data_IF_755663783950
#
_entry.id   IF_755663783950
#
_cell.length_a   1.000
_cell.length_b   1.000
_cell.length_c   1.000
_cell.angle_alpha   90.00
_cell.angle_beta   90.00
_cell.angle_gamma   90.00
#
_symmetry.space_group_name_H-M   'P 1'
#
loop_
_entity.id
_entity.type
_entity.pdbx_description
1 polymer ?
#
# COMPACT_ATOMS: atom_id res chain seq x y z
N UNK A 1 1.34 15.96 -25.42
CA UNK A 1 2.40 15.83 -24.19
C UNK A 1 1.17 15.05 -23.06
N UNK A 2 0.85 13.82 -22.78
CA UNK A 2 0.36 13.22 -21.57
C UNK A 2 0.71 13.69 -20.70
N UNK A 3 0.63 14.04 -19.51
CA UNK A 3 1.48 14.17 -18.57
C UNK A 3 1.27 12.54 -17.47
N UNK A 4 2.37 12.44 -17.26
CA UNK A 4 2.90 11.64 -16.51
C UNK A 4 1.80 11.11 -15.18
N UNK A 5 1.18 10.33 -15.17
CA UNK A 5 0.20 10.22 -13.60
C UNK A 5 0.86 10.11 -12.59
N UNK A 6 1.35 11.08 -11.70
CA UNK A 6 2.17 10.93 -10.79
C UNK A 6 1.63 10.71 -9.65
N UNK A 7 1.60 10.11 -8.41
CA UNK A 7 0.89 10.11 -6.82
C UNK A 7 1.09 10.62 -6.12
N UNK A 8 0.56 11.72 -5.73
CA UNK A 8 0.44 12.36 -4.35
C UNK A 8 0.69 11.54 -3.34
N UNK A 9 1.94 11.82 -2.40
CA UNK A 9 2.20 11.20 -1.07
C UNK A 9 1.09 11.61 0.02
N UNK A 10 1.01 11.53 1.09
CA UNK A 10 0.36 11.46 2.17
C UNK A 10 0.91 12.99 2.65
N UNK A 11 2.26 13.15 2.78
CA UNK A 11 2.37 14.19 3.23
C UNK A 11 2.54 15.73 2.35
N UNK A 12 2.20 15.27 1.05
CA UNK A 12 2.38 16.51 -0.14
C UNK A 12 0.72 16.72 -0.34
N UNK A 13 -0.13 15.73 0.52
CA UNK A 13 -1.83 16.25 0.19
C UNK A 13 -1.62 17.10 1.43
N UNK A 14 -1.23 17.02 2.87
CA UNK A 14 -1.56 17.55 4.18
C UNK A 14 -0.86 18.79 3.92
N UNK A 15 0.34 18.98 3.48
CA UNK A 15 0.87 20.29 3.36
C UNK A 15 -0.14 21.11 2.27
N UNK A 16 -0.37 20.60 1.08
CA UNK A 16 -1.40 21.55 0.49
C UNK A 16 -2.72 22.07 1.09
N UNK A 17 -2.79 20.98 1.88
CA UNK A 17 -4.24 21.41 2.87
C UNK A 17 -4.26 22.56 3.94
N UNK A 18 -2.72 22.59 4.44
CA UNK A 18 -2.41 23.44 4.97
C UNK A 18 -2.21 24.56 4.38
N UNK A 19 -1.40 24.75 3.00
CA UNK A 19 -1.46 26.02 2.71
C UNK A 19 -2.95 26.43 2.12
N UNK A 20 -3.29 25.41 1.74
CA UNK A 20 -4.93 26.08 1.30
C UNK A 20 -5.61 26.70 2.48
N UNK A 21 -5.73 26.38 3.81
CA UNK A 21 -6.20 27.49 5.03
C UNK A 21 -5.44 28.33 5.37
N UNK A 22 -4.23 28.09 5.17
CA UNK A 22 -3.54 29.82 5.08
C UNK A 22 -3.43 30.55 4.23
N UNK A 23 -3.80 30.41 3.09
CA UNK A 23 -4.37 31.28 1.99
C UNK A 23 -5.78 31.04 0.91
N UNK A 24 -6.92 31.39 1.83
CA UNK A 24 -8.18 30.28 1.45
C UNK A 24 -8.89 30.91 0.03
N UNK A 25 -7.80 32.94 -0.90
CA UNK A 25 -8.15 33.14 -1.61
C UNK A 25 -7.62 32.60 -3.05
N UNK A 26 -5.89 31.80 -2.62
CA UNK A 26 -5.74 31.02 -3.38
C UNK A 26 -6.47 30.10 -4.34
N UNK A 27 -6.50 30.49 -5.84
CA UNK A 27 -7.00 29.39 -7.21
C UNK A 27 -6.31 28.30 -6.62
N UNK A 28 -7.15 27.10 -7.03
CA UNK A 28 -6.65 25.36 -6.97
C UNK A 28 -5.77 25.06 -8.36
N UNK A 29 -5.64 26.38 -9.47
CA UNK A 29 -4.37 26.54 -10.42
C UNK A 29 -3.27 27.12 -9.45
N UNK A 30 -2.98 28.05 -8.86
CA UNK A 30 -2.33 28.09 -8.02
C UNK A 30 -1.35 27.59 -7.42
N UNK A 31 -2.60 26.94 -6.46
CA UNK A 31 -2.35 25.75 -4.81
C UNK A 31 -1.32 24.70 -5.98
N UNK A 32 -1.79 24.00 -7.30
CA UNK A 32 -1.26 23.48 -8.39
C UNK A 32 0.09 23.80 -8.33
N UNK A 33 0.56 24.58 -9.13
CA UNK A 33 1.99 25.46 -8.95
C UNK A 33 3.14 25.50 -7.88
N UNK A 34 2.54 26.03 -7.11
CA UNK A 34 2.66 25.95 -5.83
C UNK A 34 3.63 24.19 -5.57
N UNK A 35 2.37 23.70 -5.34
CA UNK A 35 2.85 22.28 -5.01
C UNK A 35 4.11 21.83 -5.83
N UNK A 36 4.09 22.23 -7.25
CA UNK A 36 5.48 21.59 -8.01
C UNK A 36 6.52 22.55 -7.54
N UNK A 37 6.40 23.73 -7.25
CA UNK A 37 7.68 24.22 -6.49
C UNK A 37 8.10 23.75 -5.37
N UNK A 38 7.42 23.65 -4.72
CA UNK A 38 7.57 22.93 -2.89
C UNK A 38 7.89 21.78 -2.81
N UNK A 39 7.23 20.62 -3.19
CA UNK A 39 7.72 19.26 -3.25
C UNK A 39 8.60 19.07 -5.00
N UNK A 40 8.90 19.30 -5.89
CA UNK A 40 9.76 18.99 -7.05
C UNK A 40 8.92 18.46 -8.08
N UNK A 41 7.40 18.30 -7.52
CA UNK A 41 7.11 17.29 -8.72
C UNK A 41 6.66 17.75 -10.27
N UNK A 42 6.87 16.33 -10.84
CA UNK A 42 6.76 16.24 -12.24
C UNK A 42 6.43 17.06 -13.12
N UNK A 43 5.41 17.32 -12.92
CA UNK A 43 4.06 17.99 -13.71
C UNK A 43 3.01 18.51 -12.50
N UNK A 44 2.33 19.70 -12.66
CA UNK A 44 0.87 20.23 -11.67
C UNK A 44 0.05 19.18 -11.68
N UNK A 45 -0.21 19.38 -10.28
CA UNK A 45 -1.18 18.19 -10.21
C UNK A 45 -2.89 18.37 -10.71
N UNK A 46 -3.74 18.28 -11.71
CA UNK A 46 -5.14 18.53 -12.09
C UNK A 46 -5.68 19.61 -11.18
N UNK A 47 -6.75 19.97 -11.59
CA UNK A 47 -7.51 20.89 -10.74
C UNK A 47 -8.08 20.14 -10.16
N UNK A 48 -9.10 18.96 -10.83
CA UNK A 48 -10.01 18.28 -10.60
C UNK A 48 -9.23 17.31 -8.95
N UNK A 49 -7.70 17.15 -8.90
CA UNK A 49 -7.26 16.63 -7.88
C UNK A 49 -7.34 17.40 -6.86
N UNK A 50 -6.83 18.21 -7.20
CA UNK A 50 -6.33 19.66 -5.84
C UNK A 50 -7.77 19.94 -5.08
N UNK A 51 -9.45 19.79 -6.17
CA UNK A 51 -10.80 19.87 -5.51
C UNK A 51 -10.46 18.72 -4.83
N UNK A 52 -10.47 17.09 -5.25
CA UNK A 52 -10.60 16.24 -4.32
C UNK A 52 -9.58 16.25 -3.09
N UNK A 53 -8.62 16.46 -3.48
CA UNK A 53 -7.43 16.66 -1.65
C UNK A 53 -8.53 17.65 -1.29
N UNK A 54 -8.78 19.10 -1.29
CA UNK A 54 -9.48 19.57 -0.09
C UNK A 54 -11.04 19.16 0.30
N UNK A 55 -11.78 18.51 -0.81
CA UNK A 55 -12.74 18.15 -0.04
C UNK A 55 -12.74 16.97 0.65
N UNK A 56 -11.63 16.14 0.30
CA UNK A 56 -11.26 14.71 1.11
C UNK A 56 -10.70 15.25 2.73
N UNK A 57 -10.59 16.60 2.60
CA UNK A 57 -9.74 17.04 4.46
C UNK A 57 -10.31 16.47 5.63
N UNK A 58 -11.73 15.92 5.47
CA UNK A 58 -12.04 15.34 6.80
C UNK A 58 -11.88 14.44 7.08
N UNK A 59 -11.51 13.35 6.03
CA UNK A 59 -10.87 12.17 5.83
C UNK A 59 -9.42 12.13 5.61
N UNK A 60 -8.75 13.07 5.03
CA UNK A 60 -7.14 13.58 5.23
C UNK A 60 -6.87 13.37 6.72
N UNK A 61 -7.88 14.68 7.73
CA UNK A 61 -6.90 14.88 8.93
C UNK A 61 -7.59 14.38 10.25
N UNK A 62 -8.69 13.91 9.67
CA UNK A 62 -9.62 13.38 10.85
C UNK A 62 -8.90 11.56 11.19
N UNK A 63 -7.62 11.47 10.29
CA UNK A 63 -6.65 10.40 10.93
C UNK A 63 -6.05 10.74 11.57
N UNK A 64 -5.33 9.99 12.97
CA UNK A 64 -4.15 10.22 13.83
C UNK A 64 -3.12 10.14 13.00
N UNK A 65 -1.85 11.10 12.75
CA UNK A 65 -0.97 10.78 12.37
C UNK A 65 -0.06 9.77 12.68
N UNK A 66 -0.41 9.16 13.86
CA UNK A 66 -0.13 7.56 14.07
C UNK A 66 -1.30 6.28 13.18
N UNK A 67 -1.89 6.64 12.18
CA UNK A 67 -2.20 5.94 11.44
C UNK A 67 -2.23 6.23 10.29
N UNK A 68 -1.19 6.96 10.38
CA UNK A 68 -0.61 7.37 9.04
C UNK A 68 0.52 6.08 8.39
N UNK A 69 0.94 5.44 9.37
CA UNK A 69 2.09 4.29 9.32
C UNK A 69 1.52 3.21 9.52
N UNK A 70 -0.08 2.71 9.28
CA UNK A 70 -0.51 1.64 9.65
C UNK A 70 -1.46 1.50 8.46
N UNK A 71 -1.57 2.13 7.18
CA UNK A 71 -2.41 1.51 6.19
C UNK A 71 -1.29 0.56 5.22
N UNK A 72 -0.27 0.78 5.28
CA UNK A 72 0.51 -0.78 4.78
C UNK A 72 0.82 -1.65 5.58
N UNK A 73 0.71 -1.75 6.80
CA UNK A 73 0.87 -2.83 8.03
C UNK A 73 0.00 -3.92 7.39
N UNK A 74 0.34 -4.78 6.85
CA UNK A 74 -0.72 -6.28 6.44
C UNK A 74 -1.07 -6.20 7.97
N UNK A 75 -2.15 -6.54 8.24
CA UNK A 75 -2.96 -7.54 9.13
C UNK A 75 -1.98 -8.55 9.97
N UNK A 76 -1.95 -7.95 11.03
CA UNK A 76 -1.24 -9.27 12.31
C UNK A 76 -1.12 -10.82 11.22
N UNK A 77 -2.81 -11.35 11.25
CA UNK A 77 -2.93 -12.49 10.72
C UNK A 77 -2.38 -13.05 9.36
N UNK A 78 -1.98 -12.06 8.20
CA UNK A 78 -2.08 -11.84 7.32
C UNK A 78 -0.08 -11.77 7.17
N UNK A 79 0.65 -11.00 8.34
CA UNK A 79 2.00 -11.28 8.46
C UNK A 79 2.52 -12.77 8.70
N UNK A 80 1.61 -12.98 10.34
CA UNK A 80 1.71 -14.36 10.56
C UNK A 80 1.58 -15.17 9.38
N UNK A 81 0.74 -15.61 8.27
CA UNK A 81 0.35 -16.23 7.44
C UNK A 81 1.49 -16.56 6.58
N UNK A 82 2.02 -15.16 6.29
CA UNK A 82 3.65 -15.45 5.15
C UNK A 82 4.22 -15.38 6.04
N UNK A 83 4.77 -15.40 7.12
CA UNK A 83 5.87 -15.88 8.16
C UNK A 83 6.18 -17.27 8.18
N UNK A 84 4.39 -17.93 8.47
CA UNK A 84 4.37 -19.58 8.57
C UNK A 84 4.75 -20.12 7.52
N UNK A 85 4.41 -19.82 6.02
CA UNK A 85 4.70 -20.31 5.13
C UNK A 85 6.56 -20.45 4.44
N UNK A 86 6.69 -18.92 5.08
CA UNK A 86 8.56 -18.74 4.48
C UNK A 86 8.75 -19.50 5.44
N UNK A 87 8.44 -20.38 6.99
CA UNK A 87 9.16 -21.32 7.78
C UNK A 87 9.07 -22.58 6.85
N UNK A 88 8.00 -22.65 6.89
CA UNK A 88 7.48 -24.32 5.99
C UNK A 88 8.58 -24.80 4.83
N UNK A 89 9.10 -23.53 3.85
CA UNK A 89 10.02 -23.35 3.12
C UNK A 89 11.01 -23.70 3.59
N UNK A 90 11.59 -22.97 4.57
CA UNK A 90 13.01 -23.21 5.10
C UNK A 90 13.15 -24.53 5.78
N UNK A 91 12.26 -24.98 6.42
CA UNK A 91 12.31 -26.56 6.52
C UNK A 91 12.48 -27.41 6.26
N UNK A 92 12.08 -27.19 4.96
CA UNK A 92 12.21 -27.96 3.75
C UNK A 92 13.09 -28.37 3.12
N UNK A 93 13.82 -27.23 2.91
CA UNK A 93 15.63 -26.68 2.16
C UNK A 93 15.94 -27.22 3.63
N UNK A 94 16.05 -26.85 4.34
CA UNK A 94 16.96 -27.59 5.54
C UNK A 94 17.06 -29.02 5.96
N UNK A 95 15.90 -29.73 5.48
CA UNK A 95 15.65 -31.24 5.41
C UNK A 95 16.16 -31.94 4.01
N UNK A 96 16.53 -30.51 3.27
CA UNK A 96 16.54 -31.29 1.72
C UNK A 96 15.46 -31.98 0.79
N UNK A 97 14.16 -31.51 1.42
CA UNK A 97 12.75 -31.85 0.63
C UNK A 97 12.79 -31.20 -0.22
N UNK A 98 12.48 -31.22 -1.32
CA UNK A 98 11.82 -30.84 -2.44
C UNK A 98 10.31 -30.46 -2.34
N UNK A 99 10.03 -29.01 -2.20
CA UNK A 99 7.57 -28.70 -1.67
C UNK A 99 8.11 -27.90 -3.42
N UNK A 100 6.88 -28.67 -3.74
CA UNK A 100 6.29 -28.25 -5.05
C UNK A 100 5.93 -26.51 -4.79
N UNK A 101 5.47 -25.61 -5.66
CA UNK A 101 4.57 -24.75 -5.81
C UNK A 101 3.00 -25.05 -5.50
N UNK A 102 2.33 -26.42 -5.63
CA UNK A 102 0.70 -26.59 -5.29
C UNK A 102 1.60 -26.67 -3.71
N UNK A 103 1.81 -27.44 -3.51
CA UNK A 103 2.50 -27.63 -1.78
C UNK A 103 2.65 -26.50 -0.74
N UNK A 104 2.77 -25.63 -1.51
CA UNK A 104 3.06 -24.30 -0.69
C UNK A 104 1.72 -23.60 -0.45
N UNK A 105 1.11 -23.61 -1.95
CA UNK A 105 -0.10 -22.72 -2.04
C UNK A 105 -1.33 -23.62 -1.09
N UNK A 106 -1.31 -25.21 -1.08
CA UNK A 106 -2.12 -25.69 0.03
C UNK A 106 -1.83 -25.26 1.47
N UNK A 107 -0.56 -25.40 1.90
CA UNK A 107 -0.17 -25.07 3.29
C UNK A 107 -0.55 -23.59 3.66
N UNK A 108 -0.52 -22.69 2.60
CA UNK A 108 -0.76 -21.29 2.83
C UNK A 108 -2.42 -21.45 3.12
N UNK A 109 -3.81 -22.07 2.31
CA UNK A 109 -5.21 -22.22 2.73
C UNK A 109 -5.22 -22.45 3.94
N UNK A 110 -4.71 -23.54 4.49
CA UNK A 110 -4.24 -24.21 5.64
C UNK A 110 -3.98 -23.97 6.85
N UNK A 111 -2.65 -22.71 6.90
CA UNK A 111 -2.45 -21.75 7.80
C UNK A 111 -3.77 -20.61 7.68
N UNK A 112 -3.82 -20.17 6.73
CA UNK A 112 -5.40 -18.84 6.55
C UNK A 112 -6.12 -19.76 7.54
N UNK A 113 -7.11 -20.75 7.43
CA UNK A 113 -7.77 -21.28 8.03
C UNK A 113 -7.79 -21.43 9.38
N UNK A 114 -6.53 -21.73 9.74
CA UNK A 114 -5.62 -21.73 11.21
C UNK A 114 -5.78 -20.78 11.88
N UNK A 115 -5.49 -19.45 11.08
CA UNK A 115 -5.19 -18.50 11.69
C UNK A 115 -6.70 -17.80 11.56
N UNK A 116 -8.11 -18.64 11.24
CA UNK A 116 -9.34 -17.77 11.32
C UNK A 116 -9.63 -16.55 10.42
N UNK A 117 -8.53 -16.62 9.06
CA UNK A 117 -8.86 -15.29 8.41
C UNK A 117 -10.55 -15.38 7.60
N UNK A 118 -11.01 -14.94 7.53
CA UNK A 118 -12.81 -14.50 6.65
C UNK A 118 -12.20 -14.86 5.38
N UNK A 119 -12.73 -15.71 4.61
CA UNK A 119 -12.57 -16.02 3.57
C UNK A 119 -13.09 -14.86 2.59
N UNK A 120 -13.43 -13.92 2.52
CA UNK A 120 -13.39 -12.53 2.02
C UNK A 120 -12.14 -11.89 1.94
N UNK A 121 -11.19 -11.84 3.04
CA UNK A 121 -10.00 -11.10 3.58
C UNK A 121 -8.94 -11.76 2.77
N UNK A 122 -9.24 -13.46 2.71
CA UNK A 122 -8.17 -14.77 2.09
C UNK A 122 -7.21 -14.01 0.87
N UNK A 123 -5.80 -13.77 0.81
CA UNK A 123 -5.83 -13.92 -0.90
C UNK A 123 -5.75 -14.86 -1.71
N UNK A 124 -6.12 -14.54 -2.96
CA UNK A 124 -6.49 -15.62 -3.64
C UNK A 124 -4.92 -16.75 -3.94
N UNK A 125 -5.47 -17.69 -3.70
CA UNK A 125 -4.61 -19.08 -3.17
C UNK A 125 -4.39 -19.27 -4.70
N UNK A 126 -3.28 -18.74 -5.75
CA UNK A 126 -3.18 -19.51 -6.74
C UNK A 126 -1.55 -19.25 -7.41
N UNK A 127 -1.34 -19.70 -8.43
CA UNK A 127 0.08 -19.11 -9.27
C UNK A 127 0.38 -17.85 -9.01
N UNK A 128 -0.52 -16.60 -9.51
CA UNK A 128 0.02 -15.69 -9.29
C UNK A 128 -0.15 -14.91 -8.31
N UNK A 129 -0.46 -15.51 -6.82
CA UNK A 129 -0.20 -15.34 -5.30
C UNK A 129 1.13 -15.72 -4.71
N UNK A 130 1.79 -16.72 -5.66
CA UNK A 130 2.97 -17.71 -5.17
C UNK A 130 3.70 -16.91 -5.93
N UNK A 131 3.57 -16.71 -7.24
CA UNK A 131 4.95 -15.58 -8.18
C UNK A 131 5.12 -14.37 -7.08
N UNK A 132 4.01 -13.46 -6.48
CA UNK A 132 3.84 -12.41 -5.91
C UNK A 132 4.77 -12.60 -4.58
N UNK A 133 4.66 -13.63 -3.78
CA UNK A 133 4.96 -14.20 -2.79
C UNK A 133 6.72 -14.23 -2.69
N UNK A 134 6.79 -15.12 -3.73
CA UNK A 134 8.36 -15.45 -4.34
C UNK A 134 9.58 -14.43 -4.21
N UNK A 135 8.56 -13.49 -5.39
CA UNK A 135 9.43 -12.38 -5.30
C UNK A 135 9.52 -11.67 -4.11
N UNK A 136 8.81 -11.42 -2.87
CA UNK A 136 8.90 -10.97 -1.93
C UNK A 136 10.34 -11.57 -0.88
N UNK A 137 9.65 -12.30 -1.09
CA UNK A 137 10.54 -13.42 0.19
C UNK A 137 11.94 -14.38 -0.35
N UNK A 138 11.67 -14.97 -1.61
CA UNK A 138 12.82 -15.53 -2.25
C UNK A 138 13.26 -15.03 -3.28
N UNK A 139 13.30 -14.02 -4.24
CA UNK A 139 14.03 -13.22 -5.18
C UNK A 139 15.11 -11.93 -4.53
N UNK A 140 15.40 -11.98 -2.90
CA UNK A 140 16.19 -11.13 -2.73
C UNK A 140 17.72 -11.37 -3.18
#
# INVERSE_FOLDING_TARGET
MTAKRFRLTWSEKVGLLAKADRTPAMSYQALAKWAVSEYGLPAAPGKTTICRIIKSRTALLGRPIDKAVRKNAQPRSHALLDETVVEFILLAEEDGVSISGAMIIQHARDVAAKLRIPPELRPRFGPSWLRRFHERFCNG
#
